data_IF_435605260206
#
_entry.id   IF_435605260206
#
_cell.length_a   1.000
_cell.length_b   1.000
_cell.length_c   1.000
_cell.angle_alpha   90.00
_cell.angle_beta   90.00
_cell.angle_gamma   90.00
#
_symmetry.space_group_name_H-M   'P 1'
#
loop_
_entity.id
_entity.type
_entity.pdbx_description
1 polymer ?
#
# COMPACT_ATOMS: atom_id res chain seq x y z
N UNK A 1 -26.40 -22.68 -5.88
CA UNK A 1 -26.55 -23.16 -7.40
C UNK A 1 -26.27 -22.39 -8.15
N UNK A 2 -24.85 -22.67 -8.36
CA UNK A 2 -23.93 -21.85 -9.67
C UNK A 2 -23.32 -22.90 -10.29
N UNK A 3 -23.41 -24.31 -9.99
CA UNK A 3 -22.28 -24.61 -10.36
C UNK A 3 -22.78 -25.94 -11.59
N UNK A 4 -23.34 -24.82 -13.17
CA UNK A 4 -22.55 -25.49 -13.98
C UNK A 4 -21.86 -24.95 -15.33
N UNK A 5 -21.29 -23.38 -14.75
CA UNK A 5 -20.95 -22.54 -15.90
C UNK A 5 -19.51 -22.15 -15.23
N UNK A 6 -19.14 -22.32 -14.21
CA UNK A 6 -17.69 -22.08 -13.76
C UNK A 6 -16.70 -23.45 -14.34
N UNK A 7 -15.62 -23.22 -14.69
CA UNK A 7 -14.14 -24.33 -15.07
C UNK A 7 -13.73 -23.58 -13.95
N UNK A 8 -13.10 -24.02 -12.60
CA UNK A 8 -11.80 -23.86 -12.10
C UNK A 8 -10.60 -25.15 -12.20
N UNK A 9 -10.02 -24.86 -12.94
CA UNK A 9 -8.82 -25.78 -12.70
C UNK A 9 -7.50 -25.02 -12.25
N UNK A 10 -7.36 -26.16 -11.34
CA UNK A 10 -5.47 -25.26 -10.12
C UNK A 10 -4.28 -25.64 -11.07
N UNK A 11 -3.28 -24.68 -10.57
CA UNK A 11 -1.91 -24.92 -11.46
C UNK A 11 -1.18 -26.41 -11.13
N UNK A 12 -1.50 -27.22 -10.34
CA UNK A 12 -1.53 -28.49 -9.56
C UNK A 12 -2.38 -29.74 -10.42
N UNK A 13 -3.16 -29.16 -11.26
CA UNK A 13 -3.55 -30.42 -12.11
C UNK A 13 -3.83 -30.48 -13.06
N UNK A 14 -2.74 -29.39 -14.25
CA UNK A 14 -2.65 -29.05 -15.01
C UNK A 14 -0.68 -28.97 -15.53
N UNK A 15 -0.16 -28.83 -14.75
CA UNK A 15 1.14 -28.49 -14.95
C UNK A 15 1.95 -29.20 -13.52
N UNK A 16 2.40 -30.37 -13.43
CA UNK A 16 3.35 -31.13 -12.32
C UNK A 16 4.63 -30.61 -12.04
N UNK A 17 5.33 -29.76 -13.10
CA UNK A 17 6.90 -29.40 -13.03
C UNK A 17 6.92 -27.85 -12.19
N UNK A 18 5.53 -27.42 -12.12
CA UNK A 18 6.01 -25.90 -11.69
C UNK A 18 6.37 -25.53 -9.90
N UNK A 19 7.74 -25.16 -9.84
CA UNK A 19 7.68 -25.35 -8.44
C UNK A 19 6.95 -24.66 -7.55
N UNK A 20 6.95 -24.85 -6.14
CA UNK A 20 5.49 -23.97 -5.11
C UNK A 20 6.03 -22.89 -5.04
N UNK A 21 5.04 -22.30 -5.37
CA UNK A 21 5.30 -20.87 -4.87
C UNK A 21 6.11 -20.30 -3.60
N UNK A 22 6.65 -19.54 -3.50
CA UNK A 22 7.28 -19.36 -2.44
C UNK A 22 6.66 -17.59 -1.27
N UNK A 23 6.26 -17.14 -0.87
CA UNK A 23 5.81 -15.88 -0.13
C UNK A 23 6.43 -15.66 1.33
N UNK A 24 6.47 -14.41 1.17
CA UNK A 24 7.48 -13.67 2.51
C UNK A 24 7.04 -12.69 2.08
N UNK A 25 7.40 -12.19 3.56
CA UNK A 25 6.37 -10.83 4.07
C UNK A 25 7.45 -10.27 4.78
N UNK A 26 8.10 -9.23 4.37
CA UNK A 26 8.63 -8.28 5.03
C UNK A 26 8.12 -6.77 5.54
N UNK A 27 8.13 -6.50 6.67
CA UNK A 27 7.88 -5.60 7.37
C UNK A 27 8.52 -4.48 7.08
N UNK A 28 8.34 -2.85 6.98
CA UNK A 28 9.17 -2.15 6.31
C UNK A 28 8.83 -0.98 7.65
N UNK A 29 9.88 0.08 7.37
CA UNK A 29 9.94 0.80 8.50
C UNK A 29 9.44 2.20 8.29
N UNK A 30 9.09 3.20 9.15
CA UNK A 30 8.64 4.06 8.22
C UNK A 30 9.89 4.99 8.82
N UNK A 31 11.19 5.79 7.95
CA UNK A 31 11.76 6.73 8.36
C UNK A 31 11.44 8.00 9.50
N UNK A 32 11.91 8.30 9.73
CA UNK A 32 11.75 9.43 10.96
C UNK A 32 10.96 11.07 10.97
N UNK A 33 11.43 11.47 9.16
CA UNK A 33 10.76 12.31 8.99
C UNK A 33 9.38 11.94 8.44
N UNK A 34 8.94 11.01 7.88
CA UNK A 34 7.73 10.11 7.29
C UNK A 34 6.88 9.74 8.24
N UNK A 35 7.57 9.28 9.17
CA UNK A 35 6.46 8.82 10.94
C UNK A 35 6.20 10.23 11.47
N UNK A 36 7.13 11.44 11.27
CA UNK A 36 6.45 12.39 11.80
C UNK A 36 5.46 13.36 11.04
N UNK A 37 5.33 13.25 9.72
CA UNK A 37 4.07 13.70 8.51
C UNK A 37 3.04 12.54 8.91
N UNK A 38 3.02 11.52 9.24
CA UNK A 38 2.42 10.19 9.37
C UNK A 38 1.36 10.76 10.54
N UNK A 39 2.50 10.99 11.52
CA UNK A 39 1.67 10.99 12.85
C UNK A 39 0.90 12.27 13.14
N UNK A 40 1.51 12.79 12.11
CA UNK A 40 0.85 14.83 12.48
C UNK A 40 -0.50 14.78 11.95
N UNK A 41 -0.58 13.60 10.46
CA UNK A 41 -1.89 13.37 9.69
C UNK A 41 -3.08 12.85 10.42
N UNK A 42 -2.31 12.04 11.11
CA UNK A 42 -3.08 11.08 11.62
C UNK A 42 -3.77 11.39 13.36
N UNK A 43 -2.94 12.30 13.84
CA UNK A 43 -3.91 13.01 15.43
C UNK A 43 -4.71 14.10 14.82
N UNK A 44 -4.51 14.45 13.18
CA UNK A 44 -5.37 15.91 12.61
C UNK A 44 -6.88 15.07 12.68
N UNK A 45 -6.68 13.70 11.98
CA UNK A 45 -7.64 12.83 11.36
C UNK A 45 -8.42 12.61 12.81
N UNK A 46 -7.68 12.50 13.76
CA UNK A 46 -8.29 11.70 14.65
C UNK A 46 -9.08 12.82 15.41
N UNK A 47 -8.72 14.21 15.57
CA UNK A 47 -9.45 15.26 16.05
C UNK A 47 -10.27 16.00 15.73
N UNK A 48 -10.36 15.46 14.03
CA UNK A 48 -11.50 15.65 13.25
C UNK A 48 -13.02 14.44 13.10
N UNK A 49 -12.08 13.46 13.43
CA UNK A 49 -13.31 12.59 14.22
C UNK A 49 -14.19 12.53 15.25
N UNK A 50 -13.34 12.62 15.77
CA UNK A 50 -13.75 13.01 17.67
C UNK A 50 -14.89 14.13 17.96
N UNK A 51 -14.70 15.31 17.21
CA UNK A 51 -15.26 16.73 17.15
C UNK A 51 -17.00 16.12 16.69
N UNK A 52 -17.38 15.24 15.95
CA UNK A 52 -18.72 14.50 16.14
C UNK A 52 -19.97 15.57 15.23
N UNK A 53 -19.05 16.30 15.39
CA UNK A 53 -20.51 17.56 14.21
C UNK A 53 -20.26 16.86 13.22
N UNK A 54 -19.40 16.63 12.23
CA UNK A 54 -19.46 16.12 10.80
C UNK A 54 -20.18 14.54 10.59
N UNK A 55 -20.22 13.90 11.79
CA UNK A 55 -21.00 12.82 11.40
C UNK A 55 -22.37 13.31 10.83
N UNK A 56 -22.82 14.09 10.78
CA UNK A 56 -24.16 14.78 9.97
C UNK A 56 -24.09 15.18 8.49
N UNK A 57 -23.17 15.21 8.60
CA UNK A 57 -22.89 16.08 7.23
C UNK A 57 -22.81 14.84 5.83
N UNK A 58 -23.51 15.31 4.70
CA UNK A 58 -24.14 14.28 3.72
C UNK A 58 -21.98 13.76 2.96
N UNK A 59 -21.88 14.42 3.47
CA UNK A 59 -20.07 14.26 2.89
C UNK A 59 -19.16 13.70 3.97
N UNK A 60 -19.61 13.49 4.62
CA UNK A 60 -18.83 12.21 5.98
C UNK A 60 -17.90 11.09 5.15
N UNK A 61 -18.62 10.32 4.53
CA UNK A 61 -18.11 9.28 4.12
C UNK A 61 -16.65 10.02 3.05
N UNK A 62 -17.18 10.33 2.36
CA UNK A 62 -16.08 10.97 1.38
C UNK A 62 -14.78 11.56 1.94
N UNK A 63 -15.38 12.24 3.37
CA UNK A 63 -14.42 13.00 3.92
C UNK A 63 -13.94 11.49 4.76
N UNK A 64 -13.82 11.19 5.21
CA UNK A 64 -13.25 9.89 6.09
C UNK A 64 -12.03 8.46 5.02
N UNK A 65 -12.80 8.76 3.50
CA UNK A 65 -12.13 7.86 2.45
C UNK A 65 -10.68 8.57 2.42
N UNK A 66 -10.91 10.15 1.97
CA UNK A 66 -9.83 11.14 1.51
C UNK A 66 -8.86 10.77 2.65
N UNK A 67 -9.34 11.09 4.06
CA UNK A 67 -8.37 10.93 5.39
C UNK A 67 -7.51 9.61 5.17
N UNK A 68 -8.24 8.68 4.83
CA UNK A 68 -7.75 6.72 5.15
C UNK A 68 -7.11 6.83 3.65
N UNK A 69 -7.03 7.40 2.66
CA UNK A 69 -6.35 7.09 1.46
C UNK A 69 -4.90 8.20 1.36
N UNK A 70 -4.97 9.73 2.13
CA UNK A 70 -3.78 10.31 2.62
C UNK A 70 -2.97 9.90 3.24
N UNK A 71 -3.61 9.24 4.77
CA UNK A 71 -2.83 8.08 5.42
C UNK A 71 -2.30 6.80 4.96
N UNK A 72 -2.39 5.90 3.92
CA UNK A 72 -2.26 5.14 3.03
C UNK A 72 -0.87 5.85 2.01
N UNK A 73 -1.23 6.48 1.58
CA UNK A 73 0.06 7.35 0.43
C UNK A 73 1.17 7.40 1.50
N UNK A 74 0.58 8.69 2.69
CA UNK A 74 2.24 8.69 3.94
C UNK A 74 2.72 7.56 3.98
N UNK A 75 1.90 6.82 4.19
CA UNK A 75 2.82 5.34 4.65
C UNK A 75 3.70 4.30 3.59
N UNK A 76 3.17 4.65 2.49
CA UNK A 76 3.41 4.11 0.69
C UNK A 76 4.91 5.04 1.16
N UNK A 77 4.39 6.43 0.46
CA UNK A 77 6.06 7.26 0.35
C UNK A 77 5.10 8.61 0.59
N UNK A 78 5.95 9.46 1.21
CA UNK A 78 5.42 10.84 1.45
C UNK A 78 4.90 11.47 0.34
N UNK A 79 6.25 11.45 -0.68
CA UNK A 79 5.63 12.00 -2.13
C UNK A 79 4.30 11.74 -3.16
N UNK A 80 3.54 10.83 -2.18
CA UNK A 80 2.42 10.60 -3.19
C UNK A 80 1.08 11.43 -2.43
N UNK A 81 1.56 12.47 -1.60
CA UNK A 81 0.62 13.37 -1.30
C UNK A 81 0.97 14.39 -1.94
N UNK A 82 -0.17 15.32 -2.24
CA UNK A 82 -0.02 16.60 -2.84
C UNK A 82 0.51 17.46 -2.11
N UNK A 83 1.54 18.47 -2.66
CA UNK A 83 2.46 19.70 -2.39
C UNK A 83 3.43 18.68 -1.46
N UNK A 84 3.80 17.85 -1.50
CA UNK A 84 4.81 17.07 -0.55
C UNK A 84 5.99 17.87 -1.02
N UNK A 85 7.27 17.65 0.02
CA UNK A 85 8.46 17.71 -0.09
C UNK A 85 9.50 16.82 -0.65
N UNK A 86 10.19 16.51 -1.25
CA UNK A 86 10.80 15.40 -1.69
C UNK A 86 11.76 14.62 -0.42
N UNK A 87 11.32 14.03 -0.47
CA UNK A 87 11.36 12.84 0.83
C UNK A 87 11.56 11.20 0.37
N UNK A 88 12.81 10.45 1.01
CA UNK A 88 12.70 9.09 0.63
C UNK A 88 11.31 8.57 1.52
N UNK A 89 11.01 7.45 1.55
CA UNK A 89 10.38 6.46 2.22
C UNK A 89 11.23 5.24 2.85
N UNK A 90 10.66 4.62 3.96
CA UNK A 90 11.81 3.48 4.19
C UNK A 90 11.19 2.68 3.32
N UNK A 91 10.04 1.96 3.26
CA UNK A 91 9.63 1.03 2.04
C UNK A 91 10.33 0.96 0.69
N UNK A 92 10.91 2.49 0.14
CA UNK A 92 11.18 2.33 -1.02
C UNK A 92 12.37 2.52 -0.94
N UNK A 93 13.52 2.35 0.10
CA UNK A 93 14.65 1.98 0.37
C UNK A 93 15.20 0.50 0.78
N UNK A 94 14.08 0.05 1.39
CA UNK A 94 14.15 -1.79 1.47
C UNK A 94 14.03 -2.53 0.01
N UNK A 95 12.79 -2.10 -0.88
CA UNK A 95 12.69 -2.15 -2.35
C UNK A 95 13.97 -2.27 -3.12
N UNK A 96 14.77 -0.82 -2.85
CA UNK A 96 15.36 -0.45 -3.78
C UNK A 96 16.89 -1.33 -3.03
N UNK A 97 16.72 -1.72 -2.40
CA UNK A 97 18.51 -2.64 -1.53
C UNK A 97 18.02 -3.89 -2.26
N UNK A 98 16.61 -4.52 -1.89
CA UNK A 98 16.83 -6.26 -3.01
C UNK A 98 16.24 -5.89 -4.17
N UNK A 99 16.18 -5.08 -4.96
CA UNK A 99 16.15 -4.68 -6.37
C UNK A 99 17.75 -5.00 -6.93
N UNK A 100 18.38 -4.07 -6.07
CA UNK A 100 20.05 -4.56 -6.52
C UNK A 100 20.27 -5.97 -6.38
N UNK A 101 20.01 -6.52 -5.45
CA UNK A 101 20.34 -8.16 -4.94
C UNK A 101 19.96 -8.62 -6.54
N UNK A 102 18.79 -8.36 -6.60
CA UNK A 102 18.16 -9.17 -7.74
C UNK A 102 18.32 -9.42 -9.47
N UNK A 103 18.78 -7.78 -9.60
CA UNK A 103 19.53 -7.31 -10.77
C UNK A 103 21.08 -7.98 -10.57
N UNK A 104 21.46 -7.59 -9.72
CA UNK A 104 23.28 -8.20 -9.55
C UNK A 104 23.06 -10.31 -9.95
N UNK A 105 21.89 -10.62 -9.62
CA UNK A 105 21.52 -12.28 -10.15
C UNK A 105 21.25 -12.11 -10.85
N UNK A 106 20.95 -11.10 -12.03
CA UNK A 106 19.94 -11.21 -13.20
C UNK A 106 18.56 -11.95 -13.03
N UNK A 107 17.78 -11.47 -12.26
CA UNK A 107 16.69 -12.40 -12.00
C UNK A 107 15.53 -11.05 -12.62
N UNK A 108 14.87 -11.21 -13.42
CA UNK A 108 13.32 -10.34 -13.58
C UNK A 108 12.61 -10.33 -12.56
N UNK A 109 12.39 -8.77 -12.61
CA UNK A 109 11.18 -8.79 -11.31
C UNK A 109 9.70 -7.73 -11.85
N UNK A 110 8.98 -8.49 -10.72
CA UNK A 110 7.35 -7.67 -11.60
C UNK A 110 6.79 -7.13 -9.82
N UNK A 111 6.53 -5.58 -10.09
CA UNK A 111 6.62 -4.80 -8.83
C UNK A 111 4.87 -4.67 -9.28
N UNK A 112 3.76 -4.66 -8.32
CA UNK A 112 2.85 -3.80 -8.48
C UNK A 112 2.26 -3.04 -7.10
N UNK A 113 1.69 -1.99 -8.03
CA UNK A 113 1.38 -0.80 -6.78
C UNK A 113 0.35 -0.66 -6.82
N UNK A 114 -0.95 -0.93 -5.84
CA UNK A 114 -2.17 -0.14 -5.80
C UNK A 114 -2.14 1.42 -5.47
N UNK A 115 -1.74 2.35 -6.43
CA UNK A 115 -2.10 3.51 -6.78
C UNK A 115 -3.38 3.92 -6.79
N UNK A 116 -4.07 4.71 -6.57
CA UNK A 116 -5.35 5.47 -6.82
C UNK A 116 -4.67 6.85 -6.89
N UNK A 117 -4.10 7.61 -8.00
CA UNK A 117 -4.14 9.57 -8.14
C UNK A 117 -5.06 9.99 -8.86
N UNK A 118 -5.63 10.79 -7.55
CA UNK A 118 -6.70 11.21 -7.47
C UNK A 118 -6.12 12.88 -7.67
#
# INVERSE_FOLDING_TARGET
MTEPYILRRTKEAVAKDLPPITEQIFYAEMLPEQRKRYEKAKSQARNFLLDGSIKKQENYNTIVFSTLMKLRQLAIHPELVKDAKPTSSGKFQDVLEQLDVLVKSNHKVLIFLNLLHI
#
